data_IF_301293616061
#
_entry.id   IF_301293616061
#
_cell.length_a   1.000
_cell.length_b   1.000
_cell.length_c   1.000
_cell.angle_alpha   90.00
_cell.angle_beta   90.00
_cell.angle_gamma   90.00
#
_symmetry.space_group_name_H-M   'P 1'
#
loop_
_entity.id
_entity.type
_entity.pdbx_description
1 polymer ?
#
# COMPACT_ATOMS: atom_id res chain seq x y z
N UNK A 1 10.59 -27.83 17.99
CA UNK A 1 9.63 -27.26 16.14
C UNK A 1 10.91 -25.84 16.18
N UNK A 2 11.24 -25.86 14.81
CA UNK A 2 12.51 -25.50 14.59
C UNK A 2 12.31 -23.91 15.21
N UNK A 3 13.04 -23.27 15.68
CA UNK A 3 13.43 -22.00 16.08
C UNK A 3 14.27 -20.97 14.93
N UNK A 4 14.04 -21.41 14.03
CA UNK A 4 14.45 -20.70 12.40
C UNK A 4 13.09 -20.11 12.12
N UNK A 5 13.94 -18.46 11.83
CA UNK A 5 12.83 -18.02 11.18
C UNK A 5 12.58 -17.74 9.91
N UNK A 6 10.99 -17.96 9.34
CA UNK A 6 10.42 -17.80 8.18
C UNK A 6 11.06 -16.76 7.67
N UNK A 7 11.82 -16.52 6.64
CA UNK A 7 12.39 -15.68 5.95
C UNK A 7 11.89 -14.94 4.47
N UNK A 8 11.25 -13.83 4.21
CA UNK A 8 10.80 -13.28 3.28
C UNK A 8 11.71 -12.13 2.47
N UNK A 9 12.15 -12.44 1.39
CA UNK A 9 13.32 -11.22 0.60
C UNK A 9 11.71 -10.37 -0.41
N UNK A 10 12.55 -8.59 0.32
CA UNK A 10 11.54 -8.09 -0.57
C UNK A 10 13.01 -7.15 -0.87
N UNK A 11 12.65 -6.71 -2.10
CA UNK A 11 13.29 -5.54 -2.75
C UNK A 11 12.02 -4.35 -3.30
N UNK A 12 13.27 -2.66 -2.79
CA UNK A 12 11.84 -2.12 -2.86
C UNK A 12 12.40 -1.47 -4.12
N UNK A 13 10.99 -0.74 -5.20
CA UNK A 13 10.80 -0.52 -6.61
C UNK A 13 10.60 0.83 -6.03
N UNK A 14 9.78 1.50 -5.32
CA UNK A 14 10.34 3.09 -5.07
C UNK A 14 10.58 3.00 -3.28
N UNK A 15 11.10 4.06 -2.81
CA UNK A 15 11.91 4.25 -1.53
C UNK A 15 10.68 3.82 -0.44
N UNK A 16 10.90 3.33 0.43
CA UNK A 16 10.35 2.47 1.75
C UNK A 16 10.29 3.72 2.91
N UNK A 17 8.85 3.94 3.63
CA UNK A 17 9.22 4.94 4.59
C UNK A 17 8.57 4.13 5.73
N UNK A 18 8.71 4.33 6.74
CA UNK A 18 8.26 3.78 8.36
C UNK A 18 8.11 4.79 9.39
N UNK A 19 7.16 4.75 9.75
CA UNK A 19 7.36 5.76 11.30
C UNK A 19 7.27 5.22 12.74
N UNK A 20 8.27 5.87 12.72
CA UNK A 20 8.22 5.34 14.71
C UNK A 20 7.23 6.06 15.47
N UNK A 21 7.11 6.06 16.87
CA UNK A 21 5.80 6.82 16.96
C UNK A 21 5.92 8.07 17.12
N UNK A 22 7.07 8.50 17.43
CA UNK A 22 7.27 10.33 17.24
C UNK A 22 7.03 10.96 15.68
N UNK A 23 6.78 10.14 14.80
CA UNK A 23 5.85 10.33 13.29
C UNK A 23 6.74 10.47 12.06
N UNK A 24 8.79 10.28 12.87
CA UNK A 24 9.88 10.21 12.38
C UNK A 24 10.77 8.99 11.63
N UNK A 25 11.33 8.95 10.66
CA UNK A 25 12.12 7.73 10.30
C UNK A 25 13.64 7.86 10.87
N UNK A 26 13.59 7.55 11.56
CA UNK A 26 15.42 7.41 12.30
C UNK A 26 15.99 5.82 11.65
N UNK A 27 15.30 5.02 11.57
CA UNK A 27 15.74 3.49 10.86
C UNK A 27 14.07 2.61 10.61
N UNK A 28 14.46 1.91 9.83
CA UNK A 28 13.16 0.47 9.07
C UNK A 28 12.14 0.69 10.44
N UNK A 29 11.10 0.61 10.64
CA UNK A 29 10.59 0.43 11.66
C UNK A 29 9.64 -0.85 11.62
N UNK A 30 9.62 -2.04 12.38
CA UNK A 30 8.73 -2.73 12.18
C UNK A 30 7.79 -2.91 12.33
N UNK A 31 6.99 -1.48 13.15
CA UNK A 31 5.66 -1.45 13.57
C UNK A 31 5.15 -0.83 11.75
N UNK A 32 6.09 0.14 11.16
CA UNK A 32 5.22 0.51 9.93
C UNK A 32 4.89 -0.31 9.09
N UNK A 33 6.01 -1.52 8.94
CA UNK A 33 5.86 -2.73 7.93
C UNK A 33 4.63 -3.42 8.09
N UNK A 34 4.61 -4.05 9.59
CA UNK A 34 3.09 -4.74 10.38
C UNK A 34 2.21 -3.90 10.09
N UNK A 35 2.22 -2.67 10.11
CA UNK A 35 1.00 -1.72 10.31
C UNK A 35 0.60 -1.28 8.73
N UNK A 36 1.16 -1.40 7.56
CA UNK A 36 0.80 -1.68 6.19
C UNK A 36 0.75 -3.25 5.83
N UNK A 37 0.91 -4.39 6.56
CA UNK A 37 0.53 -5.73 5.83
C UNK A 37 -0.63 -6.09 6.51
N UNK A 38 -0.96 -5.50 7.99
CA UNK A 38 -2.09 -5.63 8.43
C UNK A 38 -3.00 -4.98 7.47
N UNK A 39 -3.05 -3.52 7.24
CA UNK A 39 -4.57 -2.50 6.39
C UNK A 39 -4.56 -3.58 5.22
N UNK A 40 -3.38 -3.84 4.60
CA UNK A 40 -3.62 -5.02 4.05
C UNK A 40 -4.60 -6.24 3.51
N UNK A 41 -3.96 -6.74 4.81
CA UNK A 41 -5.28 -7.98 5.45
C UNK A 41 -6.46 -7.36 5.76
N UNK A 42 -6.56 -6.24 6.07
CA UNK A 42 -7.91 -5.89 6.33
C UNK A 42 -8.93 -5.76 5.17
N UNK A 43 -8.16 -4.73 3.90
CA UNK A 43 -8.93 -4.36 2.83
C UNK A 43 -9.15 -5.91 1.79
N UNK A 44 -8.10 -6.81 1.84
CA UNK A 44 -8.58 -8.34 1.22
C UNK A 44 -9.46 -9.36 1.92
N UNK A 45 -9.73 -9.06 3.72
CA UNK A 45 -11.03 -9.46 4.57
C UNK A 45 -11.90 -9.20 4.12
N UNK A 46 -11.96 -7.72 3.76
CA UNK A 46 -13.10 -6.55 3.42
C UNK A 46 -13.98 -7.29 1.93
N UNK A 47 -12.72 -7.07 1.15
CA UNK A 47 -13.15 -7.42 -0.46
C UNK A 47 -13.79 -8.99 -0.60
N UNK A 48 -13.22 -10.22 0.40
CA UNK A 48 -13.54 -11.64 0.40
C UNK A 48 -14.86 -11.74 1.02
N UNK A 49 -15.41 -10.32 1.73
CA UNK A 49 -16.94 -10.08 2.29
C UNK A 49 -16.88 -10.26 3.89
N UNK A 50 -16.03 -10.33 4.44
CA UNK A 50 -15.81 -10.58 6.05
C UNK A 50 -15.66 -9.36 7.06
N UNK A 51 -16.28 -9.50 7.80
CA UNK A 51 -16.06 -8.23 8.82
C UNK A 51 -14.74 -7.66 9.70
N UNK A 52 -14.59 -6.55 9.14
CA UNK A 52 -13.38 -6.28 9.92
C UNK A 52 -13.27 -4.62 10.53
N UNK A 53 -13.02 -4.79 11.62
CA UNK A 53 -13.37 -3.46 12.44
C UNK A 53 -12.42 -2.36 12.37
N UNK A 54 -12.82 -1.43 13.02
CA UNK A 54 -12.33 -0.21 12.69
C UNK A 54 -10.88 -0.12 14.07
N UNK A 55 -9.38 -0.11 13.49
CA UNK A 55 -8.74 -0.14 14.75
C UNK A 55 -8.55 1.16 15.16
N UNK A 56 -9.01 2.24 14.90
CA UNK A 56 -9.66 3.28 15.12
C UNK A 56 -10.46 4.35 16.13
N UNK A 57 -11.46 3.60 16.04
CA UNK A 57 -12.80 3.38 17.00
C UNK A 57 -13.34 2.62 18.43
N UNK A 58 -14.07 3.20 19.24
CA UNK A 58 -14.06 2.49 20.31
C UNK A 58 -14.93 1.28 20.30
N UNK A 59 -15.08 0.93 19.17
CA UNK A 59 -16.00 -0.64 18.65
C UNK A 59 -14.67 -1.83 17.86
N UNK A 60 -13.32 -1.24 18.52
CA UNK A 60 -12.51 -2.27 18.10
C UNK A 60 -12.93 -3.42 18.76
N UNK A 61 -11.72 -4.78 17.75
CA UNK A 61 -11.83 -6.10 18.61
C UNK A 61 -10.84 -5.44 20.19
N UNK A 62 -11.45 -6.31 21.57
CA UNK A 62 -10.79 -6.45 22.51
C UNK A 62 -11.21 -7.64 23.34
N UNK A 63 -9.97 -8.58 23.77
CA UNK A 63 -9.97 -9.82 24.60
C UNK A 63 -10.08 -9.21 26.36
N UNK A 64 -11.21 -10.10 26.54
CA UNK A 64 -11.15 -9.64 28.25
C UNK A 64 -10.10 -10.68 29.09
N UNK A 65 -9.58 -11.21 28.34
CA UNK A 65 -8.49 -12.15 29.16
C UNK A 65 -9.93 -13.52 29.95
N UNK A 66 -10.98 -13.45 29.72
CA UNK A 66 -11.68 -14.58 30.27
C UNK A 66 -12.09 -15.11 29.01
N UNK A 67 -11.79 -15.37 27.82
CA UNK A 67 -12.28 -15.84 27.28
C UNK A 67 -11.33 -17.74 27.29
N UNK A 68 -12.46 -18.57 27.55
CA UNK A 68 -12.04 -20.27 27.55
C UNK A 68 -11.73 -20.75 26.33
N UNK A 69 -11.70 -20.68 25.20
CA UNK A 69 -11.58 -20.99 24.04
C UNK A 69 -11.17 -20.37 22.96
N UNK A 70 -11.04 -21.22 22.11
CA UNK A 70 -10.33 -20.08 20.72
C UNK A 70 -11.68 -20.01 19.80
N UNK A 71 -12.42 -20.88 19.73
CA UNK A 71 -14.09 -20.33 19.12
C UNK A 71 -14.78 -19.05 19.82
N UNK A 72 -14.55 -18.74 21.27
CA UNK A 72 -15.02 -17.99 22.04
C UNK A 72 -14.46 -16.46 21.82
N UNK A 73 -12.63 -16.69 21.49
CA UNK A 73 -11.69 -15.74 20.87
C UNK A 73 -11.91 -15.24 19.41
N UNK A 74 -12.36 -16.14 18.96
CA UNK A 74 -12.41 -16.16 17.43
C UNK A 74 -13.84 -15.32 17.05
N UNK A 75 -14.63 -15.62 17.84
CA UNK A 75 -16.01 -14.51 17.76
C UNK A 75 -16.21 -13.25 18.29
N UNK A 76 -15.01 -12.71 18.77
CA UNK A 76 -14.91 -11.43 19.46
C UNK A 76 -13.92 -11.10 18.68
N UNK A 77 -12.69 -11.42 17.74
CA UNK A 77 -12.01 -11.00 16.79
C UNK A 77 -12.27 -10.82 15.37
N UNK A 78 -11.97 -9.92 14.67
CA UNK A 78 -11.96 -9.84 13.23
C UNK A 78 -10.44 -10.71 13.17
N UNK A 79 -10.48 -11.07 11.77
CA UNK A 79 -9.28 -11.95 11.16
C UNK A 79 -8.07 -11.19 11.57
N UNK A 80 -8.24 -9.91 11.12
CA UNK A 80 -6.77 -9.03 11.39
C UNK A 80 -6.36 -8.85 12.44
N UNK A 81 -7.36 -8.55 13.56
CA UNK A 81 -7.40 -8.34 15.14
C UNK A 81 -6.66 -9.90 15.48
N UNK A 82 -7.02 -10.95 14.84
CA UNK A 82 -6.77 -12.44 15.38
C UNK A 82 -5.39 -12.52 14.84
N UNK A 83 -4.91 -12.44 13.52
CA UNK A 83 -3.55 -12.66 13.11
C UNK A 83 -2.35 -11.47 13.45
N UNK A 84 -2.66 -10.22 13.84
CA UNK A 84 -1.80 -9.17 14.23
C UNK A 84 -2.19 -8.52 15.33
N UNK A 85 -2.95 -9.47 15.97
CA UNK A 85 -3.19 -8.46 17.35
C UNK A 85 -4.28 -7.71 17.53
N UNK A 86 -4.30 -7.35 19.17
CA UNK A 86 -5.34 -6.62 19.84
C UNK A 86 -5.35 -6.14 21.19
N UNK A 87 -5.82 -5.44 21.88
CA UNK A 87 -5.92 -5.14 23.51
C UNK A 87 -6.25 -6.51 24.05
N UNK A 88 -5.68 -7.10 24.82
CA UNK A 88 -5.55 -8.20 25.41
C UNK A 88 -5.41 -9.90 24.26
N UNK A 89 -5.40 -9.76 23.10
CA UNK A 89 -4.87 -10.48 22.59
C UNK A 89 -3.37 -10.34 21.64
N UNK A 90 -2.08 -10.89 21.64
CA UNK A 90 -0.64 -10.64 21.26
C UNK A 90 -1.06 -11.35 19.47
N UNK A 91 -0.10 -10.55 18.89
CA UNK A 91 0.11 -11.27 17.39
C UNK A 91 0.52 -12.42 17.48
N UNK A 92 0.18 -13.31 16.34
CA UNK A 92 0.23 -14.69 16.08
C UNK A 92 2.17 -14.61 16.02
N UNK A 93 2.91 -14.32 15.85
CA UNK A 93 3.99 -13.93 15.37
C UNK A 93 4.94 -12.69 15.88
N UNK A 94 6.03 -12.54 15.52
CA UNK A 94 7.10 -11.83 15.64
C UNK A 94 7.77 -11.21 14.20
N UNK A 95 8.99 -10.62 14.22
CA UNK A 95 8.58 -9.60 12.94
C UNK A 95 9.81 -9.06 13.10
N UNK A 96 11.00 -9.49 13.46
CA UNK A 96 12.63 -8.60 13.04
C UNK A 96 12.74 -8.48 11.82
N UNK A 97 13.49 -7.11 11.29
CA UNK A 97 13.40 -6.77 9.92
C UNK A 97 15.18 -7.14 10.07
N UNK A 98 15.77 -7.40 9.22
CA UNK A 98 17.61 -7.23 8.74
C UNK A 98 17.33 -6.77 7.23
N UNK A 99 18.43 -5.72 7.31
CA UNK A 99 18.36 -4.94 6.03
C UNK A 99 19.65 -5.24 5.45
N UNK A 100 19.88 -5.52 4.27
CA UNK A 100 20.61 -5.80 3.41
C UNK A 100 21.35 -4.83 2.16
N UNK A 101 21.71 -3.25 2.04
CA UNK A 101 21.65 -2.80 1.35
C UNK A 101 22.26 -1.60 1.51
N UNK A 102 22.25 -0.41 0.52
CA UNK A 102 22.44 0.47 0.97
C UNK A 102 21.50 1.69 1.70
N UNK A 103 22.40 2.19 2.45
CA UNK A 103 22.36 3.28 3.54
C UNK A 103 21.16 4.41 3.30
N UNK A 104 20.42 5.17 3.85
CA UNK A 104 19.58 6.15 3.36
C UNK A 104 19.97 6.86 2.76
N UNK A 105 18.82 6.93 1.48
CA UNK A 105 18.33 8.13 0.54
C UNK A 105 18.28 8.86 1.87
N UNK A 106 19.55 10.11 2.31
CA UNK A 106 18.70 11.29 3.01
C UNK A 106 18.49 12.36 2.17
N UNK A 107 17.46 12.73 2.70
CA UNK A 107 16.28 13.54 1.96
C UNK A 107 16.43 14.85 1.00
N UNK A 108 17.78 14.89 0.67
CA UNK A 108 18.36 15.37 -0.09
C UNK A 108 19.92 14.91 -1.07
N UNK A 109 19.89 13.81 -1.03
CA UNK A 109 20.61 12.59 -2.05
C UNK A 109 20.17 11.76 -2.27
N UNK A 110 19.93 11.89 -4.33
CA UNK A 110 19.58 11.01 -4.81
C UNK A 110 18.56 10.31 -5.20
N UNK A 111 17.13 11.43 -4.27
CA UNK A 111 15.97 11.02 -4.53
C UNK A 111 15.61 12.22 -4.55
N UNK A 112 16.12 13.08 -5.40
CA UNK A 112 15.51 15.09 -5.36
C UNK A 112 14.26 14.59 -5.98
N UNK A 113 13.49 14.96 -5.26
CA UNK A 113 11.81 15.36 -5.36
C UNK A 113 11.92 17.05 -5.91
N UNK A 114 11.76 16.74 -6.91
CA UNK A 114 11.51 18.06 -7.46
C UNK A 114 10.47 18.34 -8.29
N UNK A 115 9.39 19.64 -7.83
CA UNK A 115 8.52 19.86 -8.37
C UNK A 115 8.49 20.92 -9.39
N UNK A 116 7.56 21.04 -10.36
CA UNK A 116 7.50 21.74 -10.77
C UNK A 116 6.70 23.12 -11.04
N UNK A 117 5.81 22.75 -10.00
CA UNK A 117 5.15 24.14 -9.27
C UNK A 117 5.60 24.57 -7.95
N UNK A 118 4.92 26.36 -8.23
CA UNK A 118 6.02 27.15 -6.72
C UNK A 118 5.15 26.91 -6.07
N UNK A 119 3.69 26.40 -5.87
CA UNK A 119 2.62 26.11 -4.78
C UNK A 119 3.41 24.95 -4.12
N UNK A 120 3.32 24.23 -4.65
CA UNK A 120 4.10 22.66 -4.07
C UNK A 120 5.52 22.88 -3.44
N UNK A 121 6.05 23.47 -3.99
CA UNK A 121 7.48 24.01 -3.24
C UNK A 121 7.13 24.55 -1.87
N UNK A 122 6.51 25.54 -1.39
CA UNK A 122 6.43 25.90 0.06
C UNK A 122 5.42 24.90 0.58
N UNK A 123 4.54 23.75 0.43
CA UNK A 123 4.20 23.15 1.36
C UNK A 123 4.92 21.74 0.96
N UNK A 124 5.64 21.18 0.14
CA UNK A 124 7.15 20.15 0.23
C UNK A 124 7.93 21.08 1.36
N UNK A 125 8.58 22.18 1.45
CA UNK A 125 9.56 22.33 2.04
C UNK A 125 8.99 22.23 3.35
N UNK A 126 7.41 22.72 3.66
CA UNK A 126 6.78 22.12 5.39
C UNK A 126 7.22 21.15 5.74
N UNK A 127 6.70 20.08 4.46
CA UNK A 127 6.77 18.69 4.85
C UNK A 127 7.82 17.85 4.63
N UNK A 128 8.98 18.30 3.90
CA UNK A 128 10.21 17.98 3.84
C UNK A 128 11.46 18.85 4.60
N UNK A 129 10.98 19.64 4.80
CA UNK A 129 12.49 20.62 6.02
C UNK A 129 11.82 20.19 7.53
N UNK A 130 10.72 19.82 7.87
CA UNK A 130 10.42 19.12 8.72
C UNK A 130 10.69 17.69 9.12
N UNK A 131 11.14 16.88 7.66
CA UNK A 131 11.74 15.56 7.91
C UNK A 131 12.96 15.71 7.07
N UNK A 132 14.26 16.46 7.13
CA UNK A 132 15.07 16.17 6.92
C UNK A 132 15.84 15.46 7.47
N UNK A 133 15.64 15.05 8.76
CA UNK A 133 16.18 14.19 9.80
C UNK A 133 15.86 12.58 9.59
N UNK A 134 14.84 12.69 8.38
CA UNK A 134 13.59 11.07 7.63
C UNK A 134 15.20 10.58 6.62
N UNK A 135 15.11 9.26 7.47
CA UNK A 135 15.86 8.13 6.64
C UNK A 135 15.21 7.27 5.64
N UNK A 136 14.94 8.01 4.25
CA UNK A 136 14.39 7.20 3.33
C UNK A 136 15.16 5.65 2.81
N UNK A 137 14.67 4.33 3.02
CA UNK A 137 15.43 3.00 2.86
C UNK A 137 15.10 2.70 1.09
N UNK A 138 16.27 2.61 0.08
CA UNK A 138 15.92 1.72 -0.89
C UNK A 138 17.12 0.74 -1.16
N UNK A 139 16.53 -0.35 -1.66
CA UNK A 139 16.93 -1.45 -1.32
C UNK A 139 16.87 -3.22 -0.72
N UNK A 140 17.28 -3.91 -0.76
CA UNK A 140 17.18 -5.50 -0.28
C UNK A 140 16.66 -5.11 1.31
N UNK A 141 15.77 -5.96 1.57
CA UNK A 141 15.21 -6.24 3.06
C UNK A 141 14.96 -7.58 3.58
N UNK A 142 15.13 -8.11 4.33
CA UNK A 142 14.42 -9.61 4.69
C UNK A 142 13.79 -9.60 5.75
N UNK A 143 12.17 -9.71 5.75
CA UNK A 143 11.24 -9.65 6.83
C UNK A 143 11.15 -11.12 7.76
N UNK A 144 12.19 -11.20 8.49
CA UNK A 144 12.59 -12.71 9.89
C UNK A 144 11.16 -12.77 10.15
N UNK A 145 10.47 -13.63 10.22
CA UNK A 145 8.97 -13.85 10.77
C UNK A 145 9.41 -15.02 11.77
N UNK A 146 8.88 -14.70 13.00
CA UNK A 146 9.17 -15.82 14.51
C UNK A 146 7.93 -16.40 14.75
N UNK A 147 7.28 -17.24 14.18
CA UNK A 147 5.70 -17.39 14.58
C UNK A 147 5.88 -18.17 15.82
N UNK A 148 3.93 -17.71 16.54
CA UNK A 148 4.22 -18.20 17.44
C UNK A 148 3.15 -19.24 18.03
N UNK A 149 2.27 -19.65 16.94
CA UNK A 149 1.50 -20.48 16.76
C UNK A 149 1.95 -21.83 15.56
N UNK A 150 1.05 -22.04 14.91
CA UNK A 150 1.19 -23.00 13.72
C UNK A 150 2.30 -22.34 12.59
N UNK A 151 2.88 -22.62 12.34
CA UNK A 151 4.47 -21.96 11.48
C UNK A 151 3.87 -21.89 9.70
N UNK A 152 3.08 -23.14 9.33
CA UNK A 152 2.74 -23.16 8.24
C UNK A 152 1.54 -22.24 7.90
N UNK A 153 0.52 -21.79 8.80
CA UNK A 153 -0.04 -21.26 8.85
C UNK A 153 -0.07 -19.66 8.62
N UNK A 154 1.35 -18.94 9.19
CA UNK A 154 1.37 -17.99 9.63
C UNK A 154 2.04 -17.88 8.95
N UNK A 155 2.85 -18.74 7.85
CA UNK A 155 3.92 -18.50 6.38
C UNK A 155 2.81 -18.80 5.33
N UNK A 156 2.00 -18.98 5.44
CA UNK A 156 1.05 -19.13 3.98
C UNK A 156 0.06 -17.72 4.17
N UNK A 157 -0.38 -17.16 5.42
CA UNK A 157 -1.23 -16.09 5.17
C UNK A 157 -0.21 -15.29 5.27
N UNK A 158 1.50 -14.77 5.85
CA UNK A 158 1.96 -13.74 5.47
C UNK A 158 2.47 -13.60 3.66
N UNK A 159 2.94 -14.72 3.61
CA UNK A 159 3.30 -15.16 1.72
C UNK A 159 2.29 -14.59 0.66
N UNK A 160 1.16 -14.98 1.20
CA UNK A 160 -0.27 -14.51 0.81
C UNK A 160 -0.88 -12.86 0.25
N UNK A 161 -0.71 -12.30 1.68
CA UNK A 161 -0.54 -11.11 1.61
C UNK A 161 0.65 -10.77 1.03
N UNK A 162 1.65 -11.00 1.11
CA UNK A 162 2.83 -10.33 0.82
C UNK A 162 2.57 -10.29 -0.92
N UNK A 163 2.73 -11.19 -1.65
CA UNK A 163 2.50 -11.59 -3.33
C UNK A 163 0.92 -10.61 -3.77
N UNK A 164 0.24 -10.62 -3.14
CA UNK A 164 -0.70 -9.49 -3.22
C UNK A 164 -0.52 -8.36 -3.13
N UNK A 165 0.19 -7.92 -2.07
CA UNK A 165 0.85 -6.31 -1.94
C UNK A 165 1.78 -6.18 -2.35
N UNK A 166 2.52 -7.11 -3.44
CA UNK A 166 3.97 -6.61 -4.49
C UNK A 166 3.32 -6.04 -6.01
N UNK A 167 2.15 -6.83 -6.06
CA UNK A 167 1.35 -6.80 -7.23
C UNK A 167 0.34 -5.26 -7.07
N UNK A 168 -0.43 -5.59 -5.72
CA UNK A 168 -1.13 -4.28 -6.12
C UNK A 168 -1.26 -3.05 -5.12
N UNK A 169 0.06 -3.48 -3.98
CA UNK A 169 -0.03 -2.86 -2.79
C UNK A 169 1.35 -1.90 -2.56
N UNK A 170 1.62 -1.89 -1.25
CA UNK A 170 2.77 -1.07 -1.19
C UNK A 170 2.93 -1.13 0.10
N UNK A 171 4.25 -1.20 0.63
CA UNK A 171 4.61 -1.57 1.95
C UNK A 171 5.51 -0.27 3.05
N UNK A 172 4.85 -0.17 4.15
CA UNK A 172 5.59 1.14 5.22
C UNK A 172 3.95 2.23 4.65
N UNK A 173 4.54 3.13 4.72
CA UNK A 173 4.00 4.09 5.27
C UNK A 173 3.74 5.06 3.44
N UNK A 174 3.34 6.35 4.11
CA UNK A 174 3.40 7.31 2.62
C UNK A 174 3.07 7.00 1.18
N UNK A 175 2.48 5.94 0.88
CA UNK A 175 1.77 5.41 -0.67
C UNK A 175 1.30 6.74 -1.12
N UNK A 176 0.57 7.56 -0.59
CA UNK A 176 0.42 9.02 -1.31
C UNK A 176 1.31 10.03 -1.65
N UNK A 177 2.71 9.54 -1.96
CA UNK A 177 3.70 10.31 -1.99
C UNK A 177 4.36 9.63 -2.48
N UNK A 178 4.04 7.83 -3.13
CA UNK A 178 4.74 7.40 -3.53
C UNK A 178 5.87 6.05 -3.36
N UNK A 179 5.56 5.65 -2.01
CA UNK A 179 6.62 5.14 -1.15
C UNK A 179 6.02 3.77 -1.69
N UNK A 180 6.68 2.71 -1.04
CA UNK A 180 6.70 1.34 -1.00
C UNK A 180 6.16 0.31 -1.43
N UNK A 181 6.61 0.86 -2.67
CA UNK A 181 6.56 -0.34 -4.41
C UNK A 181 7.96 -1.44 -3.74
N UNK A 182 7.41 -2.73 -3.79
CA UNK A 182 8.40 -3.73 -3.98
C UNK A 182 8.13 -5.21 -4.69
N UNK A 183 9.13 -5.56 -4.73
CA UNK A 183 9.01 -6.71 -4.96
C UNK A 183 9.35 -7.75 -4.31
N UNK A 184 8.87 -9.11 -3.97
CA UNK A 184 9.42 -10.47 -3.60
C UNK A 184 10.22 -11.28 -4.26
N UNK A 185 11.38 -11.51 -4.05
CA UNK A 185 12.46 -12.59 -4.69
C UNK A 185 12.36 -13.75 -4.46
N UNK A 186 11.50 -14.42 -3.54
CA UNK A 186 10.63 -15.50 -3.54
C UNK A 186 10.03 -15.92 -4.29
N UNK A 187 9.60 -16.90 -4.71
CA UNK A 187 8.84 -17.55 -5.38
C UNK A 187 6.72 -16.69 -4.76
N UNK A 188 6.58 -15.56 -5.27
CA UNK A 188 5.25 -15.38 -5.64
C UNK A 188 4.05 -16.17 -5.73
N UNK A 189 3.15 -15.94 -4.62
CA UNK A 189 1.72 -16.96 -5.27
C UNK A 189 1.02 -16.18 -5.94
N UNK A 190 0.27 -16.72 -7.35
CA UNK A 190 -0.82 -16.24 -8.28
C UNK A 190 -1.41 -15.17 -7.17
N UNK A 191 -2.12 -14.32 -7.46
CA UNK A 191 -2.51 -13.38 -7.16
C UNK A 191 -4.16 -13.93 -6.60
N UNK A 192 -4.35 -14.84 -7.70
CA UNK A 192 -5.93 -15.40 -7.24
C UNK A 192 -5.75 -16.87 -6.07
N UNK A 193 -4.79 -17.29 -5.96
CA UNK A 193 -4.13 -18.71 -5.06
C UNK A 193 -4.13 -17.53 -4.01
N UNK A 194 -3.44 -16.82 -4.39
CA UNK A 194 -3.16 -15.84 -2.27
C UNK A 194 -4.72 -15.73 -2.00
N UNK A 195 -5.68 -15.31 -2.88
CA UNK A 195 -6.92 -14.94 -2.22
C UNK A 195 -7.65 -16.45 -2.19
N UNK A 196 -7.29 -17.21 -2.74
CA UNK A 196 -7.84 -18.79 -2.21
C UNK A 196 -7.75 -18.41 -0.63
N UNK A 197 -5.97 -18.90 -0.27
CA UNK A 197 -5.40 -18.94 0.87
C UNK A 197 -5.72 -18.25 1.78
N UNK A 198 -6.16 -17.02 1.60
CA UNK A 198 -6.87 -16.47 2.69
C UNK A 198 -8.14 -16.85 2.96
N UNK A 199 -9.28 -16.89 2.19
CA UNK A 199 -10.49 -17.12 1.91
C UNK A 199 -10.52 -18.18 2.80
N UNK A 200 -9.54 -19.51 2.58
CA UNK A 200 -10.10 -20.82 2.88
C UNK A 200 -9.73 -20.62 4.56
N UNK A 201 -8.88 -19.91 5.09
CA UNK A 201 -8.40 -19.67 6.20
C UNK A 201 -9.14 -18.65 7.05
N UNK A 202 -9.71 -17.86 6.23
CA UNK A 202 -11.06 -17.33 6.99
C UNK A 202 -12.27 -17.99 7.33
N UNK A 203 -12.67 -19.11 6.47
CA UNK A 203 -13.90 -19.52 6.51
C UNK A 203 -12.82 -20.77 7.33
N UNK A 204 -12.55 -21.63 7.52
CA UNK A 204 -12.11 -22.63 8.46
C UNK A 204 -12.14 -21.94 9.82
N UNK A 205 -11.87 -21.12 10.22
CA UNK A 205 -12.21 -20.35 11.29
C UNK A 205 -13.22 -19.47 11.66
N UNK A 206 -14.51 -19.54 10.60
CA UNK A 206 -15.50 -19.39 10.86
C UNK A 206 -15.91 -17.42 11.70
N UNK A 207 -14.66 -16.80 10.51
CA UNK A 207 -14.80 -15.35 10.94
C UNK A 207 -16.32 -15.13 10.58
N UNK A 208 -16.62 -13.78 11.33
CA UNK A 208 -17.84 -13.07 10.69
C UNK A 208 -18.20 -12.69 9.79
N UNK A 209 -19.09 -12.89 8.53
CA UNK A 209 -18.92 -12.46 7.42
C UNK A 209 -20.14 -11.52 7.64
N UNK A 210 -19.82 -10.25 7.12
CA UNK A 210 -20.67 -8.91 7.03
C UNK A 210 -19.86 -7.75 6.20
N UNK A 211 -20.81 -7.77 5.04
CA UNK A 211 -19.61 -6.80 4.20
C UNK A 211 -19.96 -5.08 5.11
N UNK A 212 -18.48 -4.45 5.15
CA UNK A 212 -19.11 -3.21 5.37
C UNK A 212 -18.16 -2.15 5.02
N UNK A 213 -18.63 -2.28 3.36
CA UNK A 213 -18.06 -1.44 2.63
C UNK A 213 -17.87 0.15 2.98
N UNK A 214 -18.76 0.60 3.86
CA UNK A 214 -18.95 2.23 4.37
C UNK A 214 -17.40 2.93 4.10
N UNK A 215 -16.43 2.18 4.41
CA UNK A 215 -15.39 3.09 4.23
C UNK A 215 -14.82 3.40 3.08
N UNK A 216 -15.10 2.55 2.32
CA UNK A 216 -14.33 2.62 0.85
C UNK A 216 -13.03 1.57 0.38
N UNK A 217 -12.53 1.62 1.40
CA UNK A 217 -11.15 0.61 1.47
C UNK A 217 -11.37 -1.16 1.70
N UNK A 218 -11.89 -1.29 0.52
CA UNK A 218 -11.80 -3.35 0.00
C UNK A 218 -11.60 -3.39 -1.22
N UNK A 219 -11.12 -4.43 -1.45
CA UNK A 219 -11.09 -4.98 -2.88
C UNK A 219 -11.89 -4.57 -4.08
N UNK A 220 -13.50 -4.55 -3.33
CA UNK A 220 -14.49 -4.64 -4.13
C UNK A 220 -14.29 -3.19 -4.82
N UNK A 221 -13.47 -1.99 -4.34
CA UNK A 221 -13.82 -1.42 -4.75
C UNK A 221 -12.24 -0.65 -5.22
N UNK A 222 -11.71 -1.52 -5.66
CA UNK A 222 -9.81 -1.29 -5.88
C UNK A 222 -9.73 -1.14 -7.67
N UNK A 223 -8.93 -0.44 -7.76
CA UNK A 223 -8.52 -0.47 -9.28
C UNK A 223 -7.44 -0.13 -9.11
N UNK A 224 -6.47 -0.70 -10.17
CA UNK A 224 -5.04 -0.02 -10.79
C UNK A 224 -4.75 0.03 -11.86
N UNK A 225 -4.17 1.25 -12.47
CA UNK A 225 -3.43 1.65 -14.00
C UNK A 225 -1.72 1.77 -13.80
N UNK A 226 -1.40 0.25 -14.22
CA UNK A 226 0.30 0.30 -14.42
C UNK A 226 0.63 0.81 -15.97
N UNK A 227 1.18 1.67 -16.38
CA UNK A 227 1.95 2.06 -17.51
C UNK A 227 3.81 2.20 -17.59
N UNK A 228 3.87 2.29 -18.71
CA UNK A 228 5.00 1.98 -19.50
C UNK A 228 5.23 3.89 -19.63
N UNK A 229 6.07 4.68 -19.10
CA UNK A 229 6.10 6.12 -19.79
C UNK A 229 7.35 5.90 -20.07
N UNK A 230 7.59 7.09 -21.20
CA UNK A 230 8.76 6.72 -22.46
C UNK A 230 9.37 7.78 -22.04
N UNK A 231 10.64 7.95 -22.62
CA UNK A 231 11.84 8.84 -22.06
C UNK A 231 11.32 10.26 -22.10
N UNK A 232 10.54 10.64 -22.66
CA UNK A 232 10.15 12.22 -22.34
C UNK A 232 9.11 12.41 -20.72
N UNK A 233 9.96 12.49 -19.67
CA UNK A 233 9.48 12.79 -18.67
C UNK A 233 8.62 13.82 -18.74
N UNK A 234 7.37 14.14 -18.39
CA UNK A 234 6.40 15.46 -18.33
C UNK A 234 7.73 16.52 -17.96
N UNK A 235 7.48 17.18 -19.19
CA UNK A 235 8.33 18.35 -18.93
C UNK A 235 8.51 19.51 -17.94
N UNK A 236 9.50 18.99 -16.41
CA UNK A 236 9.95 19.59 -15.63
C UNK A 236 10.44 20.93 -16.34
N UNK A 237 10.06 22.43 -15.71
CA UNK A 237 10.88 23.52 -16.07
C UNK A 237 11.79 23.11 -15.56
N UNK A 238 12.85 22.96 -15.67
CA UNK A 238 14.02 22.17 -15.01
C UNK A 238 15.33 23.46 -14.30
N UNK A 239 15.04 24.84 -14.48
CA UNK A 239 15.47 25.85 -14.34
C UNK A 239 16.14 25.87 -13.20
N UNK A 240 15.43 25.23 -12.40
CA UNK A 240 15.86 25.11 -10.87
C UNK A 240 16.75 24.13 -10.34
N UNK A 241 16.89 22.90 -11.05
CA UNK A 241 17.88 22.02 -10.80
C UNK A 241 19.43 22.17 -11.50
N UNK A 242 20.43 22.07 -10.51
CA UNK A 242 21.58 22.81 -11.06
C UNK A 242 22.19 21.36 -11.70
N UNK A 243 23.35 21.88 -12.78
CA UNK A 243 23.64 20.84 -13.97
C UNK A 243 23.50 19.11 -13.83
N UNK A 244 24.27 18.90 -12.59
CA UNK A 244 24.81 17.69 -11.58
C UNK A 244 23.60 16.92 -11.37
N UNK A 245 22.19 17.50 -11.14
CA UNK A 245 21.55 16.66 -10.80
C UNK A 245 20.37 16.29 -12.10
N UNK A 246 20.94 16.69 -13.54
CA UNK A 246 19.77 16.65 -14.86
C UNK A 246 19.70 14.77 -14.50
N UNK A 247 20.52 13.91 -14.86
CA UNK A 247 20.44 12.88 -14.76
C UNK A 247 19.72 11.64 -13.61
N UNK A 248 19.01 12.25 -13.03
CA UNK A 248 18.35 11.74 -11.61
C UNK A 248 17.38 11.71 -11.01
N UNK A 249 16.50 12.48 -11.98
CA UNK A 249 15.08 13.41 -12.05
C UNK A 249 14.14 12.24 -12.60
N UNK A 250 12.77 11.72 -11.29
CA UNK A 250 11.81 10.98 -11.45
C UNK A 250 10.76 12.18 -11.01
N UNK A 251 10.00 12.15 -11.68
CA UNK A 251 8.70 13.09 -11.54
C UNK A 251 7.77 12.63 -10.30
N UNK A 252 7.83 13.49 -9.37
CA UNK A 252 6.69 13.18 -8.40
C UNK A 252 5.53 12.92 -8.00
N UNK A 253 5.33 11.63 -7.81
CA UNK A 253 4.34 11.42 -6.95
C UNK A 253 3.14 11.93 -7.11
N UNK A 254 3.10 13.32 -6.25
CA UNK A 254 2.09 14.52 -6.19
C UNK A 254 2.32 15.48 -7.22
N UNK A 255 2.80 15.61 -8.16
CA UNK A 255 2.44 16.33 -9.39
C UNK A 255 1.68 15.82 -10.00
N UNK A 256 1.93 14.22 -10.62
CA UNK A 256 0.56 13.39 -11.05
C UNK A 256 -0.73 13.40 -10.35
N UNK A 257 -0.48 13.28 -8.84
CA UNK A 257 -1.80 13.44 -8.13
C UNK A 257 -2.41 14.55 -8.01
N UNK A 258 -1.84 15.94 -8.22
CA UNK A 258 -2.37 17.14 -7.97
C UNK A 258 -2.77 17.73 -9.62
N UNK A 259 -1.87 16.77 -10.65
CA UNK A 259 -3.03 16.96 -11.70
C UNK A 259 -3.89 16.44 -11.74
N UNK A 260 -4.29 14.87 -11.10
CA UNK A 260 -5.32 14.12 -11.19
C UNK A 260 -6.45 14.63 -9.94
N UNK A 261 -5.99 15.42 -9.59
CA UNK A 261 -6.75 15.78 -8.44
C UNK A 261 -7.57 17.50 -9.13
N UNK A 262 -7.26 18.09 -10.10
CA UNK A 262 -7.43 18.64 -11.08
C UNK A 262 -8.72 18.38 -11.54
N UNK A 263 -8.16 17.89 -12.62
CA UNK A 263 -9.51 16.85 -13.54
C UNK A 263 -10.16 16.57 -13.33
N UNK A 264 -10.33 15.65 -11.89
CA UNK A 264 -11.54 15.60 -10.93
C UNK A 264 -12.28 16.39 -10.67
N UNK A 265 -11.63 17.68 -10.05
CA UNK A 265 -11.80 18.90 -9.78
C UNK A 265 -13.08 19.39 -10.64
N UNK A 266 -12.35 19.41 -12.42
CA UNK A 266 -13.23 20.04 -13.60
C UNK A 266 -14.13 19.06 -14.20
N UNK A 267 -14.49 17.74 -14.19
CA UNK A 267 -15.10 16.70 -13.85
C UNK A 267 -16.71 16.97 -12.83
N UNK A 268 -16.10 16.90 -11.79
CA UNK A 268 -16.92 16.60 -10.57
C UNK A 268 -17.63 17.95 -10.05
N UNK A 269 -17.36 19.08 -10.66
CA UNK A 269 -17.40 20.54 -9.53
C UNK A 269 -17.54 20.70 -9.10
N UNK A 270 -17.15 19.69 -7.52
CA UNK A 270 -17.40 19.61 -6.58
C UNK A 270 -16.05 19.52 -6.12
N UNK A 271 -15.71 20.46 -5.08
CA UNK A 271 -14.57 20.33 -3.95
C UNK A 271 -14.59 19.26 -2.98
N UNK A 272 -16.13 18.98 -2.66
CA UNK A 272 -16.68 17.93 -1.32
C UNK A 272 -15.92 16.72 -1.90
N UNK A 273 -16.19 16.36 -2.79
CA UNK A 273 -16.12 14.61 -3.71
C UNK A 273 -14.98 14.71 -3.84
N UNK A 274 -13.81 15.97 -4.90
CA UNK A 274 -12.76 15.98 -4.63
C UNK A 274 -11.89 15.80 -3.64
N UNK A 275 -12.24 16.22 -2.45
CA UNK A 275 -11.38 15.32 -1.33
C UNK A 275 -11.68 14.57 -0.57
N UNK A 276 -13.41 13.79 -1.09
CA UNK A 276 -13.25 12.62 -0.50
C UNK A 276 -12.43 11.89 -1.40
N UNK A 277 -11.99 11.60 -2.34
CA UNK A 277 -11.16 11.46 -3.57
C UNK A 277 -9.78 11.12 -3.20
N UNK A 278 -8.88 12.43 -2.99
CA UNK A 278 -8.35 12.74 -3.47
C UNK A 278 -7.55 13.02 -1.50
N UNK A 279 -8.35 13.48 -0.47
CA UNK A 279 -8.15 13.54 0.99
C UNK A 279 -8.69 15.65 1.05
N UNK A 280 -8.57 15.87 2.37
CA UNK A 280 -9.09 17.10 2.75
C UNK A 280 -7.89 17.81 2.99
N UNK A 281 -7.61 19.13 2.62
CA UNK A 281 -6.93 20.17 2.91
C UNK A 281 -6.98 21.01 4.06
N UNK A 282 -8.27 20.88 4.61
CA UNK A 282 -8.34 22.08 5.86
C UNK A 282 -9.81 21.27 6.73
N UNK A 283 -9.45 21.19 8.08
CA UNK A 283 -10.36 21.11 8.86
C UNK A 283 -10.95 19.20 8.94
N UNK A 284 -11.35 19.05 7.67
CA UNK A 284 -12.07 17.49 7.53
C UNK A 284 -11.22 16.64 6.77
N UNK A 285 -10.49 15.85 8.32
CA UNK A 285 -9.96 14.34 7.75
C UNK A 285 -10.29 13.53 7.04
N UNK A 286 -10.51 13.75 5.55
CA UNK A 286 -10.86 12.63 5.06
C UNK A 286 -9.39 12.52 4.25
N UNK A 287 -9.16 10.73 4.35
CA UNK A 287 -8.17 10.14 3.76
C UNK A 287 -8.06 10.06 2.55
N UNK A 288 -7.39 9.97 1.64
CA UNK A 288 -7.05 9.28 0.42
C UNK A 288 -7.40 8.24 -0.02
N UNK A 289 -8.22 8.30 -1.45
CA UNK A 289 -8.91 6.86 -1.68
C UNK A 289 -7.81 6.64 -2.85
N UNK A 290 -7.06 7.34 -3.25
CA UNK A 290 -6.04 7.37 -4.78
C UNK A 290 -4.81 7.31 -4.32
N UNK A 291 -3.95 6.73 -4.77
CA UNK A 291 -2.24 7.02 -4.75
C UNK A 291 -1.57 6.51 -5.88
N UNK A 292 -0.81 6.98 -5.97
CA UNK A 292 0.61 7.28 -7.24
C UNK A 292 1.82 7.09 -6.53
N UNK A 293 2.05 6.09 -7.19
CA UNK A 293 3.67 5.89 -7.31
C UNK A 293 4.50 6.61 -7.65
N UNK A 294 6.22 6.73 -7.09
CA UNK A 294 7.13 6.97 -7.78
C UNK A 294 7.00 6.58 -9.14
N UNK A 295 7.79 7.76 -10.41
CA UNK A 295 8.21 6.22 -10.91
C UNK A 295 9.57 5.59 -10.84
N UNK A 296 9.24 4.11 -11.01
CA UNK A 296 10.01 3.21 -10.51
C UNK A 296 10.50 2.50 -12.21
N UNK A 297 11.54 1.50 -11.79
CA UNK A 297 11.83 0.75 -12.80
C UNK A 297 11.77 -0.56 -11.91
N UNK A 298 11.55 -1.54 -12.74
CA UNK A 298 11.34 -2.92 -12.63
C UNK A 298 13.03 -3.91 -12.36
N UNK A 299 13.18 -3.08 -13.40
CA UNK A 299 15.07 -3.65 -13.84
C UNK A 299 15.83 -2.11 -13.76
N UNK A 300 16.88 -2.03 -13.20
CA UNK A 300 17.56 -0.82 -13.21
C UNK A 300 18.00 -0.93 -14.62
N UNK A 301 18.78 -1.64 -15.34
CA UNK A 301 18.75 -1.52 -16.91
C UNK A 301 18.06 -1.50 -17.74
N UNK A 302 16.55 -0.92 -17.43
CA UNK A 302 15.53 -0.96 -18.44
C UNK A 302 15.37 0.70 -18.52
N UNK A 303 15.55 1.09 -20.04
CA UNK A 303 14.96 2.37 -20.40
C UNK A 303 13.92 3.33 -20.24
N UNK A 304 12.68 2.55 -19.95
CA UNK A 304 11.60 2.91 -19.35
C UNK A 304 11.70 3.03 -17.89
N UNK A 305 10.83 3.84 -17.87
CA UNK A 305 10.03 4.06 -16.51
C UNK A 305 8.53 3.73 -16.34
N UNK A 306 8.00 2.85 -14.81
CA UNK A 306 6.79 2.65 -15.21
C UNK A 306 5.94 3.42 -13.69
N UNK A 307 4.50 3.71 -13.72
CA UNK A 307 3.68 4.50 -13.00
C UNK A 307 2.35 3.68 -13.15
N UNK A 308 2.54 3.52 -11.47
CA UNK A 308 1.28 2.80 -10.84
C UNK A 308 0.52 3.55 -10.04
N UNK A 309 -0.80 3.82 -10.51
CA UNK A 309 -1.84 4.66 -9.85
C UNK A 309 -2.97 3.58 -9.30
N UNK A 310 -3.55 3.44 -8.35
CA UNK A 310 -3.95 3.17 -7.52
C UNK A 310 -5.39 3.58 -6.49
N UNK A 311 -6.60 3.16 -6.35
CA UNK A 311 -7.36 3.53 -5.98
C UNK A 311 -9.00 2.69 -5.52
N UNK A 312 -9.14 3.04 -3.93
CA UNK A 312 -10.94 2.46 -3.88
C UNK A 312 -11.65 3.38 -3.67
N UNK A 313 -12.58 3.21 -5.26
CA UNK A 313 -12.78 4.27 -5.49
C UNK A 313 -14.43 3.39 -6.62
N UNK A 314 -15.28 4.15 -6.75
CA UNK A 314 -16.65 3.90 -7.50
C UNK A 314 -15.88 3.89 -9.12
N UNK A 315 -16.30 3.21 -10.30
CA UNK A 315 -16.17 2.77 -11.33
C UNK A 315 -15.88 4.20 -12.26
N UNK A 316 -16.21 5.51 -12.05
CA UNK A 316 -15.79 6.64 -12.61
C UNK A 316 -14.54 7.20 -12.71
N UNK A 317 -13.96 7.03 -11.48
CA UNK A 317 -12.77 7.44 -10.99
C UNK A 317 -11.56 6.81 -11.76
N UNK A 318 -11.76 5.49 -12.09
CA UNK A 318 -10.90 4.80 -12.71
C UNK A 318 -10.25 5.83 -14.20
N UNK A 319 -11.71 5.50 -15.08
CA UNK A 319 -11.44 5.84 -16.19
C UNK A 319 -11.01 7.98 -16.37
N UNK A 320 -11.74 8.54 -15.32
CA UNK A 320 -11.13 10.10 -15.95
C UNK A 320 -9.49 9.97 -15.15
N UNK A 321 -8.66 8.83 -14.39
CA UNK A 321 -7.74 8.80 -14.40
C UNK A 321 -6.26 8.20 -15.17
N UNK A 322 -7.27 7.36 -16.15
CA UNK A 322 -6.59 6.68 -17.28
C UNK A 322 -6.56 7.41 -18.55
N UNK A 323 -7.57 8.43 -18.54
CA UNK A 323 -7.59 9.48 -19.32
C UNK A 323 -6.69 10.98 -20.01
N UNK A 324 -6.55 10.86 -18.38
CA UNK A 324 -5.54 11.82 -17.98
C UNK A 324 -4.13 11.61 -17.97
N UNK A 325 -3.84 10.42 -17.73
CA UNK A 325 -2.64 10.09 -17.83
C UNK A 325 -2.52 9.62 -19.39
N UNK A 326 -2.97 8.82 -20.05
CA UNK A 326 -2.90 8.49 -22.04
C UNK A 326 -2.78 10.38 -22.24
N UNK A 327 -3.53 11.45 -22.21
CA UNK A 327 -3.52 12.54 -22.45
C UNK A 327 -1.76 13.15 -21.92
N UNK A 328 -1.43 13.30 -20.89
CA UNK A 328 -0.60 14.31 -20.28
C UNK A 328 0.70 13.20 -20.64
N UNK A 329 0.44 11.47 -20.79
CA UNK A 329 2.28 11.14 -20.77
C UNK A 329 2.31 10.32 -22.05
N UNK A 330 3.61 10.44 -22.67
CA UNK A 330 4.06 9.45 -23.41
C UNK A 330 3.76 7.55 -23.10
N UNK A 331 2.76 7.12 -23.68
CA UNK A 331 2.07 6.07 -22.82
C UNK A 331 2.16 4.63 -23.77
N UNK A 332 3.32 3.68 -23.98
CA UNK A 332 3.14 2.80 -24.92
C UNK A 332 2.35 1.58 -24.76
N UNK A 333 1.58 1.64 -23.66
CA UNK A 333 0.24 0.69 -23.38
C UNK A 333 -0.87 1.75 -23.05
N UNK A 334 -2.33 1.48 -23.94
CA UNK A 334 -3.55 1.40 -23.04
C UNK A 334 -3.40 1.12 -21.77
N UNK A 335 -3.43 1.82 -21.05
CA UNK A 335 -3.08 1.52 -19.64
C UNK A 335 -4.54 0.56 -19.00
N UNK A 336 -4.57 -0.19 -19.11
CA UNK A 336 -5.32 -1.23 -18.34
C UNK A 336 -5.53 -1.42 -16.94
N UNK A 337 -7.41 -1.50 -16.91
CA UNK A 337 -7.95 -1.06 -15.42
C UNK A 337 -8.04 -2.27 -14.80
N UNK A 338 -7.16 -2.57 -14.04
CA UNK A 338 -7.09 -3.63 -13.30
C UNK A 338 -7.83 -3.90 -12.30
N UNK A 339 -8.92 -4.88 -11.83
CA UNK A 339 -10.17 -4.81 -10.86
C UNK A 339 -10.18 -6.03 -9.95
N UNK A 340 -10.08 -6.15 -8.64
CA UNK A 340 -10.80 -7.81 -7.96
C UNK A 340 -12.03 -8.05 -8.23
N UNK A 341 -12.92 -7.69 -9.25
CA UNK A 341 -14.34 -8.11 -9.17
C UNK A 341 -14.23 -9.85 -10.13
N UNK A 342 -13.95 -9.78 -11.00
CA UNK A 342 -13.49 -11.36 -11.56
C UNK A 342 -13.15 -11.88 -10.38
N UNK A 343 -12.17 -11.86 -9.86
CA UNK A 343 -11.09 -12.64 -9.36
C UNK A 343 -11.89 -12.78 -8.01
N UNK A 344 -12.24 -11.55 -7.34
CA UNK A 344 -13.00 -12.19 -6.20
C UNK A 344 -14.82 -13.05 -6.38
N UNK A 345 -15.63 -12.79 -7.18
CA UNK A 345 -16.80 -13.80 -7.55
C UNK A 345 -15.95 -15.00 -7.99
N UNK A 346 -14.64 -15.21 -8.49
CA UNK A 346 -14.17 -16.81 -8.86
C UNK A 346 -13.65 -16.97 -7.40
N UNK A 347 -13.44 -16.63 -6.41
CA UNK A 347 -12.50 -17.34 -4.85
C UNK A 347 -13.67 -17.64 -4.65
N UNK A 348 -14.77 -16.78 -4.31
CA UNK A 348 -16.04 -16.64 -3.08
C UNK A 348 -17.41 -17.61 -3.88
N UNK A 349 -17.68 -17.44 -4.95
CA UNK A 349 -18.93 -18.19 -5.98
C UNK A 349 -18.53 -19.95 -5.66
N UNK A 350 -17.11 -20.55 -5.27
CA UNK A 350 -16.91 -21.92 -5.17
C UNK A 350 -17.60 -22.15 -3.97
N UNK A 351 -17.67 -21.32 -3.04
CA UNK A 351 -18.50 -21.65 -1.86
C UNK A 351 -20.05 -21.32 -1.77
N UNK A 352 -20.64 -21.44 -3.17
CA UNK A 352 -22.39 -21.21 -3.13
C UNK A 352 -22.65 -23.00 -3.55
N UNK A 353 -21.88 -23.75 -4.38
CA UNK A 353 -22.22 -25.06 -4.40
C UNK A 353 -21.38 -26.28 -3.83
N UNK A 354 -21.27 -25.92 -2.32
CA UNK A 354 -21.46 -27.10 -1.43
C UNK A 354 -21.61 -26.55 -0.34
#
# INVERSE_FOLDING_TARGET
MGNEPITFKIKTLTPLWTGGSDGKMDRIHETGIIGSIRWWYEVIARGLGYYVCDPTSDNRCKLSGKERDTAERISKLCPACYLFGTTGWKRMFNLPVTIDGKQPVRGNELFSQATTNSINKNWLSKVFEKNRDDMNYFGSLELRVLPRCDRNQIEKQLKAVLSIMSNFGSLGAKPQFGYGLFELSDDTEETKESLRIINRFLKENCFVKRSDDNKGFSLKNYWKIETEVGKSFPPANLKYLGSEVKNLYIPMSFDVRYMLRKEYLESSKSKKATAEIFGGTKGDKWASKVFVSSFYKEDQQNDKYKLRIWGFTERSVPEIVREAIERDYDTNNVGEISSFGKMLSEVTEIDSRL
#
